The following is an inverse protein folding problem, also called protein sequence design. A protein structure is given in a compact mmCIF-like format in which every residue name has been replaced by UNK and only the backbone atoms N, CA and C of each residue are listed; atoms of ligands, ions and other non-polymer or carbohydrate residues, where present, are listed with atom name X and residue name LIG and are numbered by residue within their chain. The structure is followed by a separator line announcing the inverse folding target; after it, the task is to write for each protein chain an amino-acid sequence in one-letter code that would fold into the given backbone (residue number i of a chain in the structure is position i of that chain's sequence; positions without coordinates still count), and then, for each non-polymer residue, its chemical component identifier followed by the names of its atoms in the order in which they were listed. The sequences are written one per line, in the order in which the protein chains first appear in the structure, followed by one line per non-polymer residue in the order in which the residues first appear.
data_IF_308736056320
#
_entry.id   IF_308736056320
#
_cell.length_a   1.000
_cell.length_b   1.000
_cell.length_c   1.000
_cell.angle_alpha   90.00
_cell.angle_beta   90.00
_cell.angle_gamma   90.00
#
_symmetry.space_group_name_H-M   'P 1'
#
loop_
_entity.id
_entity.type
_entity.pdbx_description
1 polymer ?
#
# COMPACT_ATOMS: atom_id res chain seq x y z
N UNK A 1 -32.24 8.35 -7.86
CA UNK A 1 -30.78 9.14 -9.16
C UNK A 1 -30.02 9.63 -7.80
N UNK A 2 -29.35 8.89 -7.08
CA UNK A 2 -28.67 9.99 -5.96
C UNK A 2 -28.02 11.07 -6.62
N UNK A 3 -27.54 12.36 -6.73
CA UNK A 3 -26.37 13.13 -6.93
C UNK A 3 -25.46 12.49 -6.44
N UNK A 4 -24.26 12.49 -7.12
CA UNK A 4 -22.57 12.66 -6.22
C UNK A 4 -22.52 13.86 -5.60
N UNK A 5 -23.06 14.62 -4.86
CA UNK A 5 -22.66 15.51 -3.63
C UNK A 5 -21.06 15.02 -3.46
N UNK A 6 -20.08 16.20 -3.16
CA UNK A 6 -19.22 15.58 -1.93
C UNK A 6 -18.99 14.85 -0.85
N UNK A 7 -18.30 14.24 -0.93
CA UNK A 7 -17.80 13.98 0.06
C UNK A 7 -17.17 14.62 1.20
N UNK A 8 -18.58 15.06 2.27
CA UNK A 8 -17.67 15.47 3.48
C UNK A 8 -16.78 15.08 4.14
N UNK A 9 -15.99 16.03 5.03
CA UNK A 9 -15.19 15.55 6.21
C UNK A 9 -15.48 14.81 7.26
N UNK A 10 -16.88 15.05 7.85
CA UNK A 10 -17.14 13.93 8.77
C UNK A 10 -17.82 12.49 7.84
N UNK A 11 -18.02 12.57 6.62
CA UNK A 11 -18.22 11.46 6.05
C UNK A 11 -17.44 10.87 5.75
N UNK A 12 -15.81 11.45 5.45
CA UNK A 12 -14.77 11.12 4.95
C UNK A 12 -13.78 10.40 6.62
N UNK A 13 -14.25 10.91 7.59
CA UNK A 13 -13.83 10.40 8.55
C UNK A 13 -14.56 8.88 9.06
N UNK A 14 -15.93 9.02 8.86
CA UNK A 14 -16.60 7.95 9.27
C UNK A 14 -16.33 7.31 8.60
N UNK A 15 -15.90 6.89 7.08
CA UNK A 15 -15.54 6.06 6.24
C UNK A 15 -14.14 5.42 6.79
N UNK A 16 -13.27 6.52 6.86
CA UNK A 16 -11.92 5.77 7.16
C UNK A 16 -12.04 5.30 8.72
N UNK A 17 -12.39 5.77 9.31
CA UNK A 17 -12.62 5.05 10.85
C UNK A 17 -13.11 3.83 10.32
N UNK A 18 -14.10 3.48 10.27
CA UNK A 18 -14.38 2.11 9.80
C UNK A 18 -13.93 1.22 9.27
N UNK A 19 -13.07 1.81 7.98
CA UNK A 19 -11.89 1.51 6.86
C UNK A 19 -11.07 0.86 7.92
N UNK A 20 -10.68 1.54 9.05
CA UNK A 20 -9.51 1.07 9.73
C UNK A 20 -9.56 0.09 10.99
N UNK A 21 -10.74 0.13 10.98
CA UNK A 21 -11.53 -1.00 12.25
C UNK A 21 -11.30 -2.29 11.29
N UNK A 22 -11.75 -2.30 9.97
CA UNK A 22 -11.02 -3.60 9.79
C UNK A 22 -10.13 -3.42 9.30
N UNK A 23 -9.30 -3.08 8.29
CA UNK A 23 -7.82 -3.36 8.64
C UNK A 23 -6.92 -3.84 9.67
N UNK A 24 -7.15 -3.30 10.91
CA UNK A 24 -7.30 -3.64 11.98
C UNK A 24 -7.37 -5.42 12.56
N UNK A 25 -8.58 -5.58 12.39
CA UNK A 25 -9.00 -7.06 12.09
C UNK A 25 -8.60 -8.17 11.26
N UNK A 26 -8.00 -7.72 9.96
CA UNK A 26 -7.33 -8.21 8.88
C UNK A 26 -5.98 -8.38 9.76
N UNK A 27 -5.30 -7.29 10.53
CA UNK A 27 -3.60 -7.10 10.58
C UNK A 27 -3.65 -8.13 11.71
N UNK A 28 -4.76 -8.44 12.35
CA UNK A 28 -5.14 -9.29 13.57
C UNK A 28 -6.07 -11.24 13.28
N UNK A 29 -5.89 -10.71 11.75
CA UNK A 29 -6.03 -12.27 11.48
C UNK A 29 -8.07 -12.43 12.19
N UNK A 30 -8.66 -11.78 12.54
CA UNK A 30 -9.78 -11.57 13.48
C UNK A 30 -10.60 -11.36 11.91
N UNK A 31 -12.10 -11.79 11.90
CA UNK A 31 -12.95 -12.62 11.11
C UNK A 31 -13.91 -10.82 10.73
N UNK A 32 -13.78 -10.83 9.86
CA UNK A 32 -15.01 -9.24 9.36
C UNK A 32 -15.72 -9.45 8.16
N UNK A 33 -17.44 -8.93 8.07
CA UNK A 33 -17.75 -8.93 6.84
C UNK A 33 -18.13 -7.25 6.15
N UNK A 34 -16.95 -7.33 5.14
CA UNK A 34 -17.47 -6.03 4.16
C UNK A 34 -19.13 -5.38 4.09
N UNK A 35 -20.00 -7.00 3.56
CA UNK A 35 -21.01 -6.40 3.43
C UNK A 35 -21.82 -5.92 4.62
N UNK A 36 -21.48 -6.20 5.90
CA UNK A 36 -22.14 -5.88 7.26
C UNK A 36 -21.63 -4.26 7.53
N UNK A 37 -20.46 -4.28 7.55
CA UNK A 37 -19.92 -2.67 7.61
C UNK A 37 -20.40 -1.76 6.29
N UNK A 38 -20.38 -2.41 4.83
CA UNK A 38 -20.85 -1.38 4.58
C UNK A 38 -22.57 -0.81 4.94
N UNK A 39 -23.18 -1.75 5.25
CA UNK A 39 -24.68 -1.65 5.70
C UNK A 39 -24.47 -1.01 6.48
N UNK A 40 -23.64 -1.03 7.66
CA UNK A 40 -23.88 -0.25 8.69
C UNK A 40 -23.90 1.24 8.56
N UNK A 41 -22.63 1.30 7.19
CA UNK A 41 -22.22 2.77 6.93
C UNK A 41 -23.28 3.90 6.44
N UNK A 42 -24.14 2.88 5.93
CA UNK A 42 -25.28 3.29 5.06
C UNK A 42 -26.93 3.86 5.83
N UNK A 43 -26.60 2.94 6.87
CA UNK A 43 -27.85 3.28 8.42
C UNK A 43 -27.10 4.66 8.77
N UNK A 44 -25.81 5.23 8.84
CA UNK A 44 -25.13 6.52 9.13
C UNK A 44 -25.31 7.83 8.13
N UNK A 45 -25.15 7.36 7.02
CA UNK A 45 -24.72 8.13 5.99
C UNK A 45 -25.57 7.85 4.57
N UNK A 46 -26.24 9.09 4.00
CA UNK A 46 -27.03 9.40 2.83
C UNK A 46 -26.20 9.09 2.05
N UNK A 47 -25.38 7.20 1.82
CA UNK A 47 -24.92 7.00 0.87
C UNK A 47 -24.81 5.44 0.23
N UNK A 48 -25.30 5.13 -0.76
CA UNK A 48 -25.66 4.17 -1.36
C UNK A 48 -24.72 3.06 -1.24
N UNK A 49 -24.62 2.11 -1.01
CA UNK A 49 -23.46 0.46 -1.04
C UNK A 49 -22.48 0.68 -2.28
N UNK A 50 -22.82 1.19 -3.27
CA UNK A 50 -21.45 1.29 -4.49
C UNK A 50 -20.66 2.46 -4.05
N UNK A 51 -21.42 3.42 -3.72
CA UNK A 51 -20.31 4.72 -3.58
C UNK A 51 -19.60 4.52 -1.52
N UNK A 52 -19.65 3.79 -1.16
CA UNK A 52 -19.08 3.48 0.30
C UNK A 52 -18.16 2.55 -0.72
N UNK A 53 -18.32 1.46 -1.35
CA UNK A 53 -17.07 0.55 -1.61
C UNK A 53 -16.12 1.49 -2.86
N UNK A 54 -16.66 2.31 -3.71
CA UNK A 54 -15.97 3.23 -4.40
C UNK A 54 -14.67 3.93 -3.49
N UNK A 55 -15.26 4.61 -2.34
CA UNK A 55 -14.65 5.24 -1.56
C UNK A 55 -13.58 4.54 -0.62
N UNK A 56 -13.91 3.06 -0.48
CA UNK A 56 -13.24 2.20 0.42
C UNK A 56 -11.87 1.97 -1.02
N UNK A 57 -12.15 1.76 -1.79
CA UNK A 57 -11.24 1.37 -2.73
C UNK A 57 -9.91 3.18 -2.98
N UNK A 58 -10.83 4.03 -2.88
CA UNK A 58 -9.41 5.54 -2.49
C UNK A 58 -8.80 5.51 -1.56
N UNK A 59 -9.45 5.06 -0.76
CA UNK A 59 -8.53 4.68 0.78
C UNK A 59 -7.83 3.80 0.14
N UNK A 60 -7.78 2.80 0.07
CA UNK A 60 -7.00 1.68 -0.12
C UNK A 60 -5.26 2.47 -1.33
N UNK A 61 -6.18 3.00 -2.28
CA UNK A 61 -5.21 4.32 -2.94
C UNK A 61 -4.13 5.37 -2.35
N UNK A 62 -4.78 5.68 -1.27
CA UNK A 62 -4.14 7.00 -0.57
C UNK A 62 -3.29 5.84 0.39
N UNK A 63 -3.39 4.82 1.15
CA UNK A 63 -2.54 3.93 1.98
C UNK A 63 -1.29 3.42 1.20
N UNK A 64 -1.70 2.77 -0.18
CA UNK A 64 -0.62 3.01 -1.17
C UNK A 64 0.04 3.62 -1.62
N UNK A 65 -0.34 5.27 -1.69
CA UNK A 65 0.59 6.28 -1.83
C UNK A 65 1.34 6.50 -0.75
N UNK A 66 0.87 6.28 0.21
CA UNK A 66 1.92 6.01 1.87
C UNK A 66 2.74 4.96 2.03
N UNK A 67 2.60 3.98 1.21
CA UNK A 67 3.43 2.57 1.38
C UNK A 67 3.20 1.96 2.47
N UNK A 68 1.62 2.15 3.10
CA UNK A 68 1.20 1.32 4.01
C UNK A 68 0.08 0.06 3.55
N UNK A 69 -0.48 -0.51 4.53
CA UNK A 69 -1.05 -1.69 4.05
C UNK A 69 -2.36 -1.55 3.98
N UNK A 70 -3.56 -2.00 3.34
CA UNK A 70 -4.58 -1.87 2.79
C UNK A 70 -5.67 -3.36 2.92
N UNK A 71 -7.06 -2.93 3.03
CA UNK A 71 -7.58 -4.07 3.62
C UNK A 71 -7.50 -5.21 2.42
N UNK A 72 -7.65 -6.40 1.88
CA UNK A 72 -7.50 -7.07 0.78
C UNK A 72 -8.70 -6.93 0.33
N UNK A 73 -8.95 -7.05 -0.91
CA UNK A 73 -9.84 -7.17 -1.74
C UNK A 73 -10.49 -6.06 -2.14
N UNK A 74 -10.39 -4.71 -1.53
CA UNK A 74 -10.14 -3.41 -2.24
C UNK A 74 -9.15 -2.63 -2.67
N UNK A 75 -9.23 -3.11 -4.17
CA UNK A 75 -8.14 -2.63 -4.99
C UNK A 75 -8.15 -1.19 -5.18
N UNK A 76 -6.97 -0.80 -4.82
CA UNK A 76 -6.54 0.70 -4.80
C UNK A 76 -6.98 1.66 -6.50
N UNK A 77 -8.13 2.18 -6.36
CA UNK A 77 -9.02 2.96 -7.24
C UNK A 77 -8.25 4.54 -6.82
N UNK A 78 -7.57 5.12 -7.71
CA UNK A 78 -7.35 6.83 -7.73
C UNK A 78 -7.83 8.28 -7.95
N UNK A 79 -9.46 8.01 -7.11
CA UNK A 79 -9.91 9.33 -7.51
C UNK A 79 -9.86 9.96 -5.98
N UNK A 80 -9.23 10.90 -5.83
CA UNK A 80 -8.94 10.82 -4.42
C UNK A 80 -9.16 12.76 -4.31
N UNK A 81 -9.90 13.13 -3.49
CA UNK A 81 -10.10 14.50 -2.60
C UNK A 81 -9.49 14.90 -2.10
N UNK A 82 -8.62 16.12 -1.88
CA UNK A 82 -7.48 16.33 -0.78
C UNK A 82 -8.03 16.25 0.33
N UNK A 83 -9.22 16.09 1.14
CA UNK A 83 -10.03 16.20 2.23
C UNK A 83 -9.94 14.51 2.50
N UNK A 84 -9.84 13.44 1.59
CA UNK A 84 -9.55 12.25 1.87
C UNK A 84 -8.56 11.87 2.52
N UNK A 85 -7.69 12.78 1.76
CA UNK A 85 -6.13 12.60 1.97
C UNK A 85 -5.81 12.76 3.69
N UNK A 86 -6.10 13.68 4.13
CA UNK A 86 -6.27 14.29 5.46
C UNK A 86 -6.75 13.55 6.85
N UNK A 87 -8.36 13.11 6.30
CA UNK A 87 -8.80 12.01 6.95
C UNK A 87 -7.65 10.52 7.26
N UNK A 88 -7.20 10.22 6.07
CA UNK A 88 -6.41 9.31 6.27
C UNK A 88 -4.89 9.00 7.08
N UNK A 89 -4.48 10.53 6.81
CA UNK A 89 -3.62 11.13 7.69
C UNK A 89 -3.45 11.16 8.96
N UNK A 90 -4.68 11.22 9.30
CA UNK A 90 -5.27 11.74 10.80
C UNK A 90 -5.25 10.17 11.38
N UNK A 91 -6.46 9.74 10.94
CA UNK A 91 -6.58 8.17 11.39
C UNK A 91 -4.88 7.51 11.32
N UNK A 92 -4.42 7.31 10.82
CA UNK A 92 -2.47 6.86 11.00
C UNK A 92 -1.93 7.37 12.29
N UNK A 93 -2.20 8.64 12.78
CA UNK A 93 -1.61 9.35 13.65
C UNK A 93 -2.51 8.99 14.97
N UNK A 94 -3.58 9.15 14.70
CA UNK A 94 -4.37 8.49 15.99
C UNK A 94 -4.12 6.83 16.73
N UNK A 95 -3.79 6.27 15.58
CA UNK A 95 -3.62 4.82 15.76
C UNK A 95 -2.19 4.12 15.76
N UNK A 96 -0.91 4.72 16.44
CA UNK A 96 -0.04 4.06 15.96
C UNK A 96 0.26 2.70 16.18
N UNK A 97 -0.31 1.59 17.09
CA UNK A 97 -0.62 0.39 17.15
C UNK A 97 -0.95 -0.14 16.06
N UNK A 98 -1.11 0.66 14.98
CA UNK A 98 -1.64 -0.43 13.49
C UNK A 98 -0.60 -0.46 12.47
N UNK A 99 0.65 0.92 12.89
CA UNK A 99 1.68 0.61 12.29
C UNK A 99 2.38 -0.45 12.50
N UNK A 100 2.87 -0.93 14.29
CA UNK A 100 3.10 -1.71 15.05
C UNK A 100 2.83 -3.21 13.83
N UNK A 101 1.66 -3.20 13.91
CA UNK A 101 0.92 -4.29 13.62
C UNK A 101 0.85 -4.73 12.06
N UNK A 102 0.97 -3.46 11.32
CA UNK A 102 1.65 -4.08 9.71
C UNK A 102 2.70 -4.49 9.79
N UNK A 103 3.68 -3.61 10.57
CA UNK A 103 5.01 -4.08 10.44
C UNK A 103 5.28 -5.53 10.90
N UNK A 104 4.71 -5.98 12.31
CA UNK A 104 5.42 -7.39 12.16
C UNK A 104 4.22 -8.21 11.32
N UNK A 105 3.12 -7.83 10.20
CA UNK A 105 2.78 -8.86 9.69
C UNK A 105 3.51 -9.16 8.44
N UNK A 106 3.81 -7.97 8.25
CA UNK A 106 4.59 -7.79 6.89
C UNK A 106 6.28 -9.42 6.97
N UNK A 107 6.67 -8.24 8.26
CA UNK A 107 7.87 -9.46 9.23
C UNK A 107 7.77 -10.74 9.04
N UNK A 108 6.27 -11.21 9.66
CA UNK A 108 6.18 -12.47 9.83
C UNK A 108 5.84 -13.29 8.34
N UNK A 109 5.39 -12.44 7.65
CA UNK A 109 5.47 -12.93 6.15
C UNK A 109 6.82 -13.00 5.24
N UNK A 110 7.65 -12.69 5.50
CA UNK A 110 9.24 -12.62 4.56
C UNK A 110 9.29 -14.02 4.91
N UNK A 111 10.28 -14.64 4.01
CA UNK A 111 11.33 -15.84 4.79
C UNK A 111 12.39 -15.23 5.45
N UNK A 112 12.76 -16.05 6.64
CA UNK A 112 14.05 -16.00 7.00
C UNK A 112 15.14 -16.21 6.00
N UNK A 113 15.65 -15.43 6.05
CA UNK A 113 16.78 -14.85 4.99
C UNK A 113 18.41 -15.00 5.76
N UNK A 114 18.40 -15.42 7.36
CA UNK A 114 19.11 -15.24 7.68
C UNK A 114 19.99 -16.58 7.27
N UNK A 115 21.16 -16.63 6.90
CA UNK A 115 21.81 -17.19 6.40
C UNK A 115 21.58 -17.71 5.00
N UNK A 116 20.73 -17.61 4.11
CA UNK A 116 20.79 -17.50 2.61
C UNK A 116 21.47 -16.70 1.70
N UNK A 117 21.78 -15.67 1.75
CA UNK A 117 22.94 -14.78 1.77
C UNK A 117 24.48 -15.41 1.32
N UNK A 118 24.57 -16.48 1.05
CA UNK A 118 25.70 -16.69 0.20
C UNK A 118 26.25 -16.00 -1.13
N UNK A 119 27.08 -14.66 -0.70
CA UNK A 119 27.80 -14.42 -1.74
C UNK A 119 28.59 -15.05 -2.11
N UNK A 120 28.46 -16.24 -3.12
CA UNK A 120 29.71 -16.30 -3.97
C UNK A 120 30.05 -14.96 -4.83
N UNK A 121 31.41 -15.06 -3.99
CA UNK A 121 31.95 -13.85 -5.11
C UNK A 121 32.75 -14.62 -6.65
N UNK A 122 31.52 -14.78 -7.21
CA UNK A 122 31.74 -14.83 -8.64
C UNK A 122 32.89 -14.27 -9.21
N UNK A 123 33.82 -14.55 -9.85
CA UNK A 123 35.18 -14.71 -11.06
C UNK A 123 34.29 -13.35 -12.00
N UNK A 124 35.06 -12.02 -11.40
CA UNK A 124 34.61 -10.87 -12.44
C UNK A 124 34.18 -11.09 -13.81
N UNK A 125 33.08 -11.14 -14.24
CA UNK A 125 33.09 -11.35 -15.77
C UNK A 125 33.88 -10.46 -16.55
N UNK A 126 34.82 -11.31 -17.50
CA UNK A 126 35.43 -11.01 -18.39
C UNK A 126 34.66 -10.01 -19.40
N UNK A 127 34.40 -8.76 -19.10
CA UNK A 127 34.44 -7.63 -19.73
C UNK A 127 35.09 -7.96 -21.49
N UNK A 128 34.65 -8.78 -22.59
CA UNK A 128 35.71 -9.09 -23.46
C UNK A 128 35.92 -7.43 -23.95
N UNK A 129 36.64 -6.65 -23.88
CA UNK A 129 37.09 -5.54 -24.31
C UNK A 129 38.53 -5.96 -24.56
N UNK A 130 38.35 -6.53 -26.03
CA UNK A 130 40.05 -6.80 -26.84
C UNK A 130 40.71 -5.10 -26.11
N UNK A 131 41.45 -5.00 -25.49
CA UNK A 131 42.44 -4.42 -25.13
C UNK A 131 43.63 -4.29 -26.29
N UNK A 132 43.07 -2.99 -27.42
CA UNK A 132 43.79 -2.77 -28.33
C UNK A 132 45.62 -2.88 -27.90
N UNK A 133 45.81 -4.27 -28.81
CA UNK A 133 47.60 -3.97 -28.45
C UNK A 133 47.65 -2.54 -29.33
N UNK A 134 48.35 -1.65 -29.08
CA UNK A 134 49.12 -0.97 -29.91
C UNK A 134 50.58 -1.48 -30.13
N UNK A 135 50.93 -2.27 -31.43
CA UNK A 135 52.46 -3.33 -31.33
C UNK A 135 53.56 -1.65 -31.73
N UNK A 136 54.54 -2.17 -31.32
CA UNK A 136 55.60 -1.32 -31.12
C UNK A 136 55.84 -1.35 -33.12
N UNK A 137 56.21 0.06 -33.25
CA UNK A 137 56.72 0.19 -34.50
C UNK A 137 57.76 -0.40 -35.28
N UNK A 138 57.93 -0.25 -36.29
CA UNK A 138 58.81 -1.35 -37.00
C UNK A 138 59.45 0.05 -38.39
N UNK A 139 60.52 0.14 -38.17
CA UNK A 139 61.40 0.68 -38.94
C UNK A 139 61.84 0.03 -39.97
N UNK A 140 62.26 0.48 -41.03
CA UNK A 140 63.43 -0.13 -42.10
C UNK A 140 62.58 -0.09 -43.33
N UNK A 141 63.33 1.29 -44.52
CA UNK A 141 64.71 1.42 -44.09
C UNK A 141 64.85 3.33 -45.22
#
# INVERSE_FOLDING_TARGET
MAESGDWTDEENGILVSAYFDMLRSELQDERFVKAQVNRQLQDVMDRGRGSIEYKFMNVSAVLREMSFPFVNGYKPYPNIQASLRDAVREEILRRPELTNLAFDKITRAMPDVSGSAAWVEGEAPSLGLDVFRAGPGQHVG
#
